data_IF_665001664930
#
_entry.id   IF_665001664930
#
_cell.length_a   1.000
_cell.length_b   1.000
_cell.length_c   1.000
_cell.angle_alpha   90.00
_cell.angle_beta   90.00
_cell.angle_gamma   90.00
#
_symmetry.space_group_name_H-M   'P 1'
#
loop_
_entity.id
_entity.type
_entity.pdbx_description
1 polymer ?
#
# COMPACT_ATOMS: atom_id res chain seq x y z
N UNK A 1 31.15 -33.43 53.36
CA UNK A 1 32.35 -33.09 52.57
C UNK A 1 32.34 -34.84 51.72
N UNK A 2 32.41 -34.74 50.12
CA UNK A 2 32.30 -35.08 49.35
C UNK A 2 31.35 -35.06 48.17
N UNK A 3 31.94 -34.06 46.98
CA UNK A 3 31.51 -33.87 46.10
C UNK A 3 31.27 -35.02 45.09
N UNK A 4 30.67 -35.70 44.03
CA UNK A 4 30.78 -36.25 42.56
C UNK A 4 29.83 -35.69 41.74
N UNK A 5 30.28 -34.92 40.56
CA UNK A 5 29.51 -34.36 39.46
C UNK A 5 29.27 -35.38 38.40
N UNK A 6 28.41 -36.19 37.99
CA UNK A 6 28.13 -37.24 36.95
C UNK A 6 27.19 -36.47 36.07
N UNK A 7 27.63 -34.96 35.38
CA UNK A 7 27.24 -34.53 34.50
C UNK A 7 27.71 -33.99 33.13
N UNK A 8 28.07 -35.41 32.59
CA UNK A 8 28.70 -34.83 31.08
C UNK A 8 28.06 -35.71 29.88
N UNK A 9 27.72 -35.32 29.13
CA UNK A 9 27.74 -36.22 27.77
C UNK A 9 26.31 -36.90 27.09
N UNK A 10 25.03 -35.91 26.60
CA UNK A 10 24.50 -36.01 26.03
C UNK A 10 24.57 -35.69 24.57
N UNK A 11 24.64 -36.92 23.13
CA UNK A 11 25.46 -36.08 22.05
C UNK A 11 24.26 -34.72 21.69
N UNK A 12 24.60 -34.09 21.20
CA UNK A 12 24.40 -33.06 20.47
C UNK A 12 23.99 -33.55 19.12
N UNK A 13 22.55 -33.88 19.01
CA UNK A 13 22.23 -34.12 17.74
C UNK A 13 22.44 -32.65 16.48
N UNK A 14 23.32 -32.98 15.52
CA UNK A 14 23.09 -32.16 14.42
C UNK A 14 22.18 -31.64 13.97
N UNK A 15 22.06 -30.41 13.98
CA UNK A 15 20.78 -30.31 12.93
C UNK A 15 20.98 -30.37 11.83
N UNK A 16 19.84 -30.78 11.34
CA UNK A 16 20.28 -31.14 9.58
C UNK A 16 20.17 -30.57 8.99
N UNK A 17 20.71 -30.03 7.54
CA UNK A 17 20.81 -29.24 6.73
C UNK A 17 19.54 -29.37 5.98
N UNK A 18 18.44 -28.00 6.21
CA UNK A 18 17.08 -27.74 5.78
C UNK A 18 17.41 -28.01 4.19
N UNK A 19 16.97 -28.58 3.18
CA UNK A 19 16.86 -28.77 2.18
C UNK A 19 16.35 -27.71 1.84
N UNK A 20 16.33 -26.77 0.79
CA UNK A 20 15.62 -25.64 0.23
C UNK A 20 14.57 -26.05 -0.10
N UNK A 21 13.78 -26.01 0.86
CA UNK A 21 12.00 -26.47 0.67
C UNK A 21 11.39 -26.10 -0.61
N UNK A 22 10.64 -26.93 -1.63
CA UNK A 22 10.17 -26.22 -2.69
C UNK A 22 8.85 -25.04 -2.47
N UNK A 23 9.52 -24.27 -3.12
CA UNK A 23 8.53 -22.58 -3.29
C UNK A 23 7.42 -22.99 -3.61
N UNK A 24 6.47 -23.02 -2.10
CA UNK A 24 4.62 -23.41 -2.60
C UNK A 24 4.17 -22.16 -3.37
N UNK A 25 3.74 -22.72 -4.74
CA UNK A 25 3.48 -22.20 -6.11
C UNK A 25 2.53 -20.62 -5.61
N UNK A 26 1.56 -21.04 -4.31
CA UNK A 26 0.52 -20.33 -3.59
C UNK A 26 1.01 -18.75 -3.48
N UNK A 27 2.50 -19.07 -2.46
CA UNK A 27 3.05 -17.77 -2.56
C UNK A 27 4.35 -17.28 -3.21
N UNK A 28 4.21 -17.56 -4.61
CA UNK A 28 5.07 -16.96 -5.67
C UNK A 28 4.09 -16.42 -6.81
N UNK A 29 2.25 -16.91 -6.73
CA UNK A 29 1.26 -16.80 -7.44
C UNK A 29 1.16 -15.05 -7.44
N UNK A 30 1.08 -14.78 -6.51
CA UNK A 30 0.79 -13.13 -6.71
C UNK A 30 1.87 -12.22 -7.13
N UNK A 31 2.83 -12.45 -6.74
CA UNK A 31 4.71 -11.95 -7.60
C UNK A 31 4.62 -11.99 -9.22
N UNK A 32 4.01 -13.49 -9.56
CA UNK A 32 4.00 -13.81 -10.84
C UNK A 32 3.08 -13.16 -11.69
N UNK A 33 1.83 -13.21 -11.40
CA UNK A 33 0.77 -12.58 -11.37
C UNK A 33 1.29 -10.73 -11.82
N UNK A 34 1.83 -10.51 -10.87
CA UNK A 34 2.17 -8.61 -11.01
C UNK A 34 2.99 -8.65 -11.71
N UNK A 35 3.73 -10.06 -12.02
CA UNK A 35 5.12 -9.63 -12.75
C UNK A 35 4.83 -9.39 -14.41
N UNK A 36 3.85 -10.48 -14.16
CA UNK A 36 3.50 -10.91 -15.88
C UNK A 36 2.32 -9.71 -16.29
N UNK A 37 1.87 -8.88 -15.91
CA UNK A 37 1.04 -7.78 -16.12
C UNK A 37 1.74 -6.77 -16.03
N UNK A 38 2.73 -6.64 -15.32
CA UNK A 38 4.12 -5.03 -15.81
C UNK A 38 5.25 -5.19 -16.47
N UNK A 39 5.63 -6.82 -17.04
CA UNK A 39 6.24 -7.17 -18.26
C UNK A 39 5.08 -6.58 -19.33
N UNK A 40 4.29 -7.15 -19.83
CA UNK A 40 2.99 -6.72 -20.61
C UNK A 40 2.92 -5.30 -20.87
N UNK A 41 2.82 -4.61 -19.13
CA UNK A 41 2.39 -3.18 -19.27
C UNK A 41 3.87 -2.81 -20.04
N UNK A 42 4.93 -2.65 -19.65
CA UNK A 42 6.22 -2.25 -19.76
C UNK A 42 6.26 -2.27 -21.56
N UNK A 43 6.34 -3.74 -21.80
CA UNK A 43 6.43 -4.17 -23.31
C UNK A 43 5.74 -3.09 -23.93
N UNK A 44 4.23 -3.11 -23.57
CA UNK A 44 3.09 -2.39 -24.86
C UNK A 44 3.17 -1.18 -24.60
N UNK A 45 3.65 -0.35 -23.13
CA UNK A 45 3.57 0.69 -23.15
C UNK A 45 2.26 1.74 -23.33
N UNK A 46 1.22 0.51 -23.13
CA UNK A 46 0.03 2.02 -23.80
C UNK A 46 -0.30 2.72 -23.06
N UNK A 47 -0.68 3.98 -24.13
CA UNK A 47 -1.44 5.63 -23.73
C UNK A 47 -2.40 5.62 -22.29
N UNK A 48 -2.15 6.21 -21.57
CA UNK A 48 -2.78 6.21 -20.32
C UNK A 48 -2.13 7.76 -19.75
N UNK A 49 -3.69 7.69 -18.86
CA UNK A 49 -4.02 9.25 -18.39
C UNK A 49 -2.52 10.25 -17.98
N UNK A 50 -2.31 9.62 -17.27
CA UNK A 50 -0.68 10.25 -16.56
C UNK A 50 0.53 10.00 -17.16
N UNK A 51 0.74 8.97 -17.88
CA UNK A 51 2.22 8.53 -18.59
C UNK A 51 3.35 9.68 -19.26
N UNK A 52 2.27 11.24 -19.63
CA UNK A 52 3.13 12.00 -20.31
C UNK A 52 3.31 12.58 -19.06
N UNK A 53 3.02 13.03 -18.30
CA UNK A 53 2.93 13.38 -17.16
C UNK A 53 4.02 13.01 -16.02
N UNK A 54 4.56 11.64 -16.14
CA UNK A 54 5.74 11.01 -16.00
C UNK A 54 6.83 11.07 -16.72
N UNK A 55 6.71 11.09 -17.81
CA UNK A 55 7.74 10.75 -18.52
C UNK A 55 8.27 12.76 -18.70
N UNK A 56 7.97 13.52 -18.80
CA UNK A 56 8.01 15.16 -18.41
C UNK A 56 8.81 14.80 -17.25
N UNK A 57 8.75 14.54 -15.81
CA UNK A 57 9.06 14.77 -14.68
C UNK A 57 10.29 13.77 -14.20
N UNK A 58 10.39 12.57 -15.62
CA UNK A 58 11.59 11.79 -15.52
C UNK A 58 12.87 12.90 -16.41
N UNK A 59 12.27 13.55 -17.22
CA UNK A 59 13.15 14.40 -18.24
C UNK A 59 13.24 15.64 -17.40
N UNK A 60 12.63 16.56 -16.36
CA UNK A 60 13.03 17.72 -15.70
C UNK A 60 13.99 17.11 -14.82
N UNK A 61 13.81 15.77 -14.13
CA UNK A 61 15.02 15.32 -13.41
C UNK A 61 15.98 15.25 -14.18
N UNK A 62 16.29 14.68 -15.28
CA UNK A 62 17.39 14.71 -16.44
C UNK A 62 18.00 15.87 -16.32
N UNK A 63 17.15 16.76 -16.74
CA UNK A 63 18.27 18.34 -16.83
C UNK A 63 18.36 19.43 -15.33
N UNK A 64 17.50 18.94 -14.80
CA UNK A 64 17.28 20.52 -13.77
C UNK A 64 17.92 19.50 -12.24
N UNK A 65 18.03 17.57 -11.81
CA UNK A 65 17.73 17.27 -10.66
C UNK A 65 16.85 17.62 -9.62
N UNK A 66 16.67 17.71 -8.42
CA UNK A 66 15.90 18.30 -7.40
C UNK A 66 15.43 19.73 -7.96
N UNK A 67 14.90 20.06 -9.36
CA UNK A 67 14.52 21.80 -9.76
C UNK A 67 13.37 21.43 -8.69
N UNK A 68 12.99 23.04 -7.91
CA UNK A 68 12.03 22.94 -7.44
C UNK A 68 10.76 23.59 -8.18
N UNK A 69 11.39 24.24 -9.26
CA UNK A 69 10.42 24.99 -10.23
C UNK A 69 10.62 24.58 -11.87
N UNK A 70 9.45 24.58 -12.60
CA UNK A 70 9.35 24.61 -13.75
C UNK A 70 8.50 25.60 -14.64
N UNK A 71 9.21 26.15 -15.87
CA UNK A 71 8.31 27.24 -16.44
C UNK A 71 7.40 26.54 -17.61
N UNK A 72 6.85 25.35 -17.39
CA UNK A 72 5.99 24.66 -17.99
C UNK A 72 4.52 25.17 -17.65
N UNK A 73 3.70 25.00 -18.88
CA UNK A 73 2.52 25.89 -18.18
C UNK A 73 2.48 26.60 -17.66
N UNK A 74 2.17 28.05 -18.68
CA UNK A 74 1.53 29.11 -18.50
C UNK A 74 1.45 30.08 -17.58
N UNK A 75 2.41 29.71 -17.17
CA UNK A 75 2.63 30.92 -15.20
C UNK A 75 4.23 29.54 -14.97
N UNK A 76 3.86 28.38 -14.54
CA UNK A 76 4.87 27.80 -14.37
C UNK A 76 4.23 26.94 -13.13
N UNK A 77 5.07 25.99 -12.09
CA UNK A 77 4.19 25.46 -10.99
C UNK A 77 5.38 24.99 -10.45
N UNK A 78 5.55 24.32 -9.35
CA UNK A 78 6.32 23.73 -8.49
C UNK A 78 6.20 22.01 -8.65
N UNK A 79 7.60 22.04 -8.65
CA UNK A 79 7.91 19.95 -9.24
C UNK A 79 7.62 19.22 -7.73
N UNK A 80 8.04 19.43 -6.45
CA UNK A 80 8.04 18.50 -5.45
C UNK A 80 6.82 17.91 -5.10
N UNK A 81 5.67 18.95 -5.07
CA UNK A 81 4.17 18.28 -5.22
C UNK A 81 4.15 17.35 -5.25
N UNK A 82 4.49 16.81 -6.51
CA UNK A 82 3.78 15.42 -7.31
C UNK A 82 4.46 14.43 -6.71
N UNK A 83 5.80 14.11 -6.55
CA UNK A 83 6.43 13.36 -5.78
C UNK A 83 7.77 13.70 -6.03
N UNK A 84 8.81 13.57 -4.91
CA UNK A 84 9.86 14.04 -4.62
C UNK A 84 10.96 12.58 -5.52
N UNK A 85 10.73 11.53 -5.08
CA UNK A 85 11.88 10.19 -5.14
C UNK A 85 11.23 9.58 -6.92
N UNK A 86 9.98 9.61 -7.02
CA UNK A 86 9.64 9.16 -8.44
C UNK A 86 9.96 9.52 -9.19
N UNK A 87 10.57 10.78 -10.03
CA UNK A 87 11.15 11.41 -11.11
C UNK A 87 12.43 11.08 -10.88
N UNK A 88 13.70 10.92 -10.11
CA UNK A 88 14.78 10.43 -9.92
C UNK A 88 15.23 8.91 -10.07
N UNK A 89 13.83 8.16 -9.96
CA UNK A 89 14.31 6.87 -10.52
C UNK A 89 13.07 6.65 -12.05
N UNK A 90 12.55 7.26 -12.27
CA UNK A 90 12.08 7.13 -13.21
C UNK A 90 12.40 7.81 -14.31
N UNK A 91 13.92 8.60 -13.99
CA UNK A 91 15.17 9.02 -15.28
C UNK A 91 15.61 7.81 -15.07
N UNK A 92 16.20 7.21 -14.16
CA UNK A 92 16.85 5.67 -14.29
C UNK A 92 16.93 4.65 -15.13
N UNK A 93 15.32 4.42 -14.68
CA UNK A 93 14.84 2.98 -15.43
C UNK A 93 13.15 3.46 -16.33
N UNK A 94 13.19 4.77 -16.57
CA UNK A 94 12.14 4.58 -17.11
C UNK A 94 10.81 4.87 -16.27
N UNK A 95 9.84 5.57 -16.41
CA UNK A 95 8.52 5.49 -15.56
C UNK A 95 7.90 4.24 -15.10
N UNK A 96 8.03 3.66 -16.69
CA UNK A 96 6.86 2.50 -16.74
C UNK A 96 7.95 0.98 -15.60
N UNK A 97 8.78 1.26 -16.32
CA UNK A 97 9.96 0.46 -15.41
C UNK A 97 9.71 0.08 -14.50
N UNK A 98 10.06 1.30 -13.14
CA UNK A 98 10.03 1.84 -12.04
C UNK A 98 8.60 1.21 -10.97
N UNK A 99 7.43 2.01 -12.08
CA UNK A 99 6.42 1.66 -11.53
C UNK A 99 6.07 -0.26 -11.68
N UNK A 100 6.39 -0.69 -12.46
CA UNK A 100 6.49 -2.28 -12.58
C UNK A 100 7.20 -2.86 -11.64
N UNK A 101 8.48 -2.65 -11.16
CA UNK A 101 9.13 -2.98 -10.02
C UNK A 101 8.60 -2.95 -8.97
N UNK A 102 8.10 -1.63 -8.50
CA UNK A 102 7.19 -1.68 -7.66
C UNK A 102 6.14 -2.43 -7.00
N UNK A 103 4.75 -2.49 -8.75
CA UNK A 103 3.90 -3.43 -8.38
C UNK A 103 4.48 -4.62 -8.09
N UNK A 104 5.45 -5.20 -8.68
CA UNK A 104 5.99 -6.94 -8.29
C UNK A 104 6.35 -6.63 -7.41
N UNK A 105 6.92 -5.83 -6.58
CA UNK A 105 7.14 -5.44 -5.03
C UNK A 105 6.17 -5.65 -4.07
N UNK A 106 5.05 -4.74 -4.15
CA UNK A 106 3.88 -4.42 -3.59
C UNK A 106 2.98 -5.81 -3.42
N UNK A 107 3.42 -6.78 -4.71
CA UNK A 107 2.26 -7.77 -4.38
C UNK A 107 2.89 -8.87 -3.70
N UNK A 108 4.28 -9.07 -4.39
CA UNK A 108 5.28 -9.65 -2.90
C UNK A 108 5.30 -9.56 -1.28
N UNK A 109 5.32 -8.48 -1.25
CA UNK A 109 5.23 -8.02 0.29
C UNK A 109 3.70 -8.09 0.78
N UNK A 110 2.33 -8.26 0.01
CA UNK A 110 0.92 -8.03 -0.10
C UNK A 110 1.08 -9.24 0.80
N UNK A 111 1.51 -10.52 0.05
CA UNK A 111 1.38 -11.71 0.31
C UNK A 111 1.88 -12.65 1.43
N UNK A 112 2.78 -11.24 2.10
CA UNK A 112 3.44 -11.74 3.41
C UNK A 112 2.33 -11.01 4.62
N UNK A 113 1.93 -9.86 4.39
CA UNK A 113 1.38 -9.08 5.23
C UNK A 113 0.10 -9.62 5.41
N UNK A 114 -0.74 -10.47 4.24
CA UNK A 114 -2.04 -11.15 4.34
C UNK A 114 -1.69 -12.73 4.98
N UNK A 115 -0.84 -13.14 4.64
CA UNK A 115 -0.46 -14.76 5.49
C UNK A 115 -0.40 -14.38 6.91
N UNK A 116 0.67 -13.39 7.08
CA UNK A 116 1.45 -13.27 8.36
C UNK A 116 -0.02 -12.95 9.75
N UNK A 117 -1.19 -12.28 9.06
CA UNK A 117 -2.70 -12.22 9.77
C UNK A 117 -3.38 -13.34 9.52
N UNK A 118 -3.83 -13.45 7.98
CA UNK A 118 -4.87 -14.59 8.20
C UNK A 118 -4.73 -15.77 8.21
N UNK A 119 -3.31 -16.43 7.93
CA UNK A 119 -2.42 -17.68 7.38
C UNK A 119 -2.53 -17.68 5.97
N UNK A 120 -2.54 -19.47 6.32
CA UNK A 120 -2.27 -20.08 4.12
C UNK A 120 -3.04 -20.04 3.66
N UNK A 121 -4.47 -19.49 3.93
CA UNK A 121 -5.57 -19.56 3.23
C UNK A 121 -5.75 -18.23 2.52
N UNK A 122 -5.15 -17.47 3.01
CA UNK A 122 -5.41 -15.66 2.13
C UNK A 122 -4.91 -15.63 0.78
N UNK A 123 -3.98 -16.92 -0.03
CA UNK A 123 -3.70 -17.00 -0.94
C UNK A 123 -4.13 -16.25 -2.22
N UNK A 124 -5.54 -16.22 -1.67
CA UNK A 124 -6.66 -16.12 -3.09
C UNK A 124 -6.46 -14.39 -3.25
N UNK A 125 -6.97 -14.20 -1.59
CA UNK A 125 -6.71 -12.55 -1.82
C UNK A 125 -5.10 -11.60 -2.07
N UNK A 126 -4.46 -12.72 -2.00
CA UNK A 126 -2.86 -11.84 -2.10
C UNK A 126 -2.99 -12.02 -3.52
N UNK A 127 -3.25 -12.89 -4.53
CA UNK A 127 -3.28 -13.32 -5.89
C UNK A 127 -3.96 -12.10 -7.17
N UNK A 128 -5.38 -11.84 -6.22
CA UNK A 128 -6.50 -10.87 -6.05
C UNK A 128 -5.38 -9.41 -6.25
N UNK A 129 -4.77 -9.36 -5.00
CA UNK A 129 -4.34 -8.19 -4.91
C UNK A 129 -3.35 -8.05 -6.24
N UNK A 130 -1.86 -9.25 -6.18
CA UNK A 130 -1.39 -8.89 -7.24
C UNK A 130 -1.80 -8.81 -8.89
N UNK A 131 -3.13 -9.22 -9.13
CA UNK A 131 -3.96 -8.57 -10.38
C UNK A 131 -4.01 -7.35 -10.52
N UNK A 132 -4.15 -7.01 -9.41
CA UNK A 132 -5.38 -5.97 -8.85
C UNK A 132 -3.74 -4.66 -9.03
N UNK A 133 -2.90 -4.71 -9.01
CA UNK A 133 -2.01 -3.93 -9.29
C UNK A 133 -1.54 -3.21 -10.26
N UNK A 134 -1.60 -3.84 -11.74
CA UNK A 134 -1.64 -3.61 -13.01
C UNK A 134 -3.03 -2.61 -13.26
N UNK A 135 -4.27 -2.08 -12.22
CA UNK A 135 -4.89 -0.97 -12.04
C UNK A 135 -4.56 0.22 -12.40
N UNK A 136 -3.50 0.01 -11.64
CA UNK A 136 -2.49 1.52 -11.02
C UNK A 136 -1.41 1.49 -12.36
N UNK A 137 -1.00 0.54 -13.28
CA UNK A 137 0.09 0.81 -14.07
C UNK A 137 -0.98 1.09 -15.30
N UNK A 138 -1.92 0.35 -15.28
CA UNK A 138 -2.64 0.65 -17.14
C UNK A 138 -3.31 2.13 -17.13
N UNK A 139 -3.65 2.62 -16.05
CA UNK A 139 -4.37 3.77 -15.68
C UNK A 139 -3.65 4.63 -15.53
N UNK A 140 -2.28 4.81 -15.46
CA UNK A 140 -1.27 5.72 -15.68
C UNK A 140 -1.11 6.31 -13.97
N UNK A 141 -1.12 5.84 -12.92
CA UNK A 141 -1.12 5.95 -11.72
C UNK A 141 0.34 5.51 -11.26
N UNK A 142 1.22 5.54 -11.84
CA UNK A 142 2.77 5.08 -11.57
C UNK A 142 3.35 5.78 -10.77
N UNK A 143 3.05 7.26 -10.00
CA UNK A 143 3.72 7.37 -8.68
C UNK A 143 3.05 6.89 -7.28
N UNK A 144 1.68 6.72 -7.75
CA UNK A 144 1.18 5.61 -6.37
C UNK A 144 1.28 4.17 -6.72
N UNK A 145 1.24 3.57 -7.65
CA UNK A 145 1.88 2.18 -7.65
C UNK A 145 3.26 2.22 -7.09
N UNK A 146 4.27 3.33 -7.35
CA UNK A 146 5.76 3.49 -6.82
C UNK A 146 5.89 3.31 -5.17
N UNK A 147 4.73 4.74 -4.49
CA UNK A 147 4.50 4.62 -3.56
C UNK A 147 4.19 3.48 -2.51
N UNK A 148 3.22 2.87 -3.23
CA UNK A 148 2.59 1.36 -2.71
C UNK A 148 3.61 0.51 -1.91
N UNK A 149 5.02 0.61 -3.04
CA UNK A 149 5.50 -0.49 -2.09
C UNK A 149 6.34 -0.27 -0.92
N UNK A 150 6.84 1.26 -0.10
CA UNK A 150 7.08 1.32 0.61
C UNK A 150 5.63 1.25 1.90
N UNK A 151 4.57 1.83 1.20
CA UNK A 151 3.45 1.97 2.00
C UNK A 151 3.22 0.23 2.99
N UNK A 152 3.23 -0.75 2.04
CA UNK A 152 2.88 -1.96 2.05
C UNK A 152 3.93 -2.57 3.45
N UNK A 153 5.42 -2.22 2.68
CA UNK A 153 6.68 -2.66 3.48
C UNK A 153 6.52 -2.11 4.59
N UNK A 154 6.05 -0.34 5.14
CA UNK A 154 5.46 0.25 6.40
C UNK A 154 4.71 -0.82 7.30
N UNK A 155 3.36 -1.30 6.75
CA UNK A 155 2.52 -2.23 6.99
C UNK A 155 3.02 -3.42 7.52
N UNK A 156 4.08 -4.37 7.22
CA UNK A 156 3.92 -5.67 7.05
C UNK A 156 5.19 -5.15 8.63
N UNK A 157 6.10 -4.13 7.99
CA UNK A 157 6.96 -3.95 9.45
C UNK A 157 6.82 -3.66 10.83
N UNK A 158 5.39 -2.81 10.64
CA UNK A 158 4.10 -2.49 11.62
C UNK A 158 3.61 -3.80 12.10
N UNK A 159 3.45 -4.82 11.64
CA UNK A 159 2.57 -5.94 11.83
C UNK A 159 3.81 -7.20 12.97
N UNK A 160 4.94 -6.62 12.71
CA UNK A 160 6.17 -7.16 13.00
C UNK A 160 6.29 -6.98 14.07
N UNK A 161 6.29 -5.68 14.82
CA UNK A 161 6.57 -5.23 15.90
C UNK A 161 7.95 -4.31 15.76
N UNK A 162 8.30 -3.79 14.36
CA UNK A 162 9.60 -2.67 13.77
C UNK A 162 9.47 -1.45 13.83
N UNK A 163 8.81 -1.15 14.71
CA UNK A 163 7.94 0.31 14.60
C UNK A 163 9.23 1.83 14.02
N UNK A 164 10.34 1.18 14.21
CA UNK A 164 11.54 2.24 13.49
C UNK A 164 11.67 2.24 12.10
N UNK A 165 11.11 0.52 11.68
CA UNK A 165 11.36 0.38 10.35
C UNK A 165 10.62 0.78 9.55
N UNK A 166 9.16 0.77 10.06
CA UNK A 166 7.64 1.28 9.98
C UNK A 166 8.16 2.75 9.30
N UNK A 167 8.02 3.40 10.51
CA UNK A 167 8.29 4.89 10.45
C UNK A 167 9.33 5.55 9.23
N UNK A 168 10.32 4.90 9.28
CA UNK A 168 11.22 5.26 7.97
C UNK A 168 10.49 5.05 6.57
N UNK A 169 10.05 3.62 6.54
CA UNK A 169 8.88 3.55 5.26
C UNK A 169 7.95 4.04 4.88
N UNK A 170 7.36 4.97 6.16
CA UNK A 170 6.25 5.94 6.15
C UNK A 170 6.55 7.28 5.48
N UNK A 171 8.06 7.93 5.63
CA UNK A 171 8.80 8.96 5.52
C UNK A 171 9.12 8.49 4.15
N UNK A 172 9.80 7.49 3.50
CA UNK A 172 9.91 7.40 1.98
C UNK A 172 8.34 7.18 0.86
N UNK A 173 6.98 6.12 1.75
CA UNK A 173 6.19 6.58 1.06
C UNK A 173 5.79 8.07 0.82
N UNK A 174 5.69 8.54 2.01
CA UNK A 174 5.78 10.40 1.97
C UNK A 174 6.03 10.61 0.78
N UNK A 175 7.71 10.63 0.44
CA UNK A 175 8.32 11.09 -0.73
C UNK A 175 8.46 10.98 -1.77
N UNK A 176 7.81 9.63 -2.04
CA UNK A 176 7.34 8.55 -3.30
C UNK A 176 6.04 9.26 -3.72
N UNK A 177 5.06 9.25 -3.49
CA UNK A 177 3.81 9.45 -3.40
C UNK A 177 2.88 10.13 -1.66
N UNK A 178 2.35 11.02 -2.12
CA UNK A 178 1.41 11.97 -1.61
C UNK A 178 0.16 10.92 -1.16
N UNK A 179 -0.05 10.53 -2.14
CA UNK A 179 -1.76 9.50 -2.17
C UNK A 179 -1.25 8.31 -1.52
N UNK A 180 0.13 7.71 -1.83
CA UNK A 180 0.34 6.74 -1.03
C UNK A 180 0.59 7.02 0.61
N UNK A 181 0.79 7.46 0.79
CA UNK A 181 0.99 8.49 1.76
C UNK A 181 -0.16 8.61 2.72
N UNK A 182 -1.52 8.83 2.13
CA UNK A 182 -2.40 8.94 2.96
C UNK A 182 -3.00 7.58 3.19
N UNK A 183 -2.86 6.64 2.40
CA UNK A 183 -3.38 5.26 2.66
C UNK A 183 -2.43 4.57 3.95
N UNK A 184 -1.06 4.94 3.64
CA UNK A 184 0.19 4.69 4.87
C UNK A 184 -0.19 4.88 6.51
N UNK A 185 -0.65 6.45 6.24
CA UNK A 185 -1.01 7.07 7.38
C UNK A 185 -2.82 6.39 7.64
N UNK A 186 -3.78 6.27 6.94
CA UNK A 186 -4.94 5.53 7.41
C UNK A 186 -4.57 3.84 7.74
N UNK A 187 -3.67 2.86 7.17
CA UNK A 187 -2.81 1.70 8.07
C UNK A 187 -2.75 2.10 9.43
N UNK A 188 -1.78 3.00 9.32
CA UNK A 188 -1.08 3.47 11.10
C UNK A 188 -2.24 4.40 11.88
N UNK A 189 -3.02 4.75 10.96
CA UNK A 189 -3.89 5.16 12.06
C UNK A 189 -5.18 4.29 12.60
N UNK A 190 -5.68 2.98 11.43
CA UNK A 190 -6.32 1.83 11.98
C UNK A 190 -5.49 0.84 12.50
N UNK A 191 -4.54 0.85 12.45
CA UNK A 191 -3.61 0.42 13.38
C UNK A 191 -3.55 0.74 15.04
N UNK A 192 -3.62 2.11 15.09
CA UNK A 192 -3.47 2.88 16.79
C UNK A 192 -4.73 2.47 17.05
N UNK A 193 -6.05 2.77 16.56
CA UNK A 193 -7.58 3.01 16.63
C UNK A 193 -8.01 1.02 17.14
N UNK A 194 -7.24 0.39 16.31
CA UNK A 194 -7.45 -1.44 16.77
C UNK A 194 -6.60 -1.60 18.14
N UNK A 195 -5.66 -1.05 18.05
CA UNK A 195 -4.84 -1.52 19.08
C UNK A 195 -5.06 -1.14 20.67
N UNK A 196 -5.81 0.32 20.63
CA UNK A 196 -6.26 1.01 21.75
C UNK A 196 -7.66 -0.02 21.74
N UNK A 197 -8.25 -0.02 20.97
CA UNK A 197 -9.61 -0.78 21.14
C UNK A 197 -9.63 -1.88 21.56
N UNK A 198 -8.53 -3.19 21.52
CA UNK A 198 -8.07 -4.36 22.04
C UNK A 198 -8.05 -4.33 23.58
N UNK A 199 -6.73 -3.38 23.92
CA UNK A 199 -6.01 -3.15 25.05
C UNK A 199 -6.43 -2.27 25.78
N UNK A 200 -7.29 -1.20 25.33
CA UNK A 200 -7.50 -0.05 26.24
C UNK A 200 -6.46 0.83 26.89
N UNK A 201 -5.80 1.10 25.84
CA UNK A 201 -4.04 1.44 26.77
C UNK A 201 -3.45 2.29 25.55
N UNK A 202 -2.79 3.49 25.90
CA UNK A 202 -2.29 4.47 24.60
C UNK A 202 -0.85 3.78 23.74
N UNK A 203 -0.20 2.72 24.66
CA UNK A 203 1.01 2.55 24.70
C UNK A 203 1.24 1.67 23.34
N UNK A 204 0.32 0.61 22.88
CA UNK A 204 0.43 -0.27 21.51
C UNK A 204 -0.13 0.80 20.78
N UNK A 205 -0.49 2.02 20.89
CA UNK A 205 -1.02 2.50 19.63
C UNK A 205 0.11 3.62 18.77
N UNK A 206 0.59 3.86 19.86
CA UNK A 206 1.98 4.66 19.50
C UNK A 206 2.88 4.69 18.39
N UNK A 207 2.86 2.94 17.73
CA UNK A 207 3.30 2.57 17.15
C UNK A 207 2.98 3.21 15.76
N UNK A 208 1.48 2.65 15.70
CA UNK A 208 0.48 3.06 14.11
C UNK A 208 0.60 4.86 14.59
N UNK A 209 0.31 5.48 15.22
CA UNK A 209 0.44 6.83 15.32
C UNK A 209 1.96 7.42 14.63
N UNK A 210 2.91 6.94 15.15
CA UNK A 210 4.27 7.21 14.71
C UNK A 210 4.04 7.35 13.16
N UNK A 211 3.60 5.96 12.38
CA UNK A 211 3.59 5.73 11.22
C UNK A 211 2.60 7.03 10.59
N UNK A 212 1.13 7.05 10.40
CA UNK A 212 0.21 8.20 10.10
C UNK A 212 1.29 9.46 10.42
N UNK A 213 1.70 10.35 11.63
CA UNK A 213 2.75 11.22 11.28
C UNK A 213 3.80 11.38 10.63
N UNK A 214 4.51 10.31 10.16
CA UNK A 214 5.69 10.34 9.38
C UNK A 214 5.04 10.25 7.69
N UNK A 215 3.82 9.62 7.60
CA UNK A 215 3.38 9.84 6.15
C UNK A 215 2.93 11.03 6.03
N UNK A 216 2.18 11.40 6.95
CA UNK A 216 1.78 13.04 6.62
C UNK A 216 2.62 14.10 6.53
N UNK A 217 3.75 14.04 7.59
CA UNK A 217 4.42 15.33 8.18
C UNK A 217 5.02 15.30 6.90
N UNK A 218 5.88 14.97 5.80
CA UNK A 218 6.20 15.23 4.80
C UNK A 218 5.64 15.91 3.61
N UNK A 219 4.52 15.25 3.54
CA UNK A 219 3.24 15.59 2.54
C UNK A 219 2.82 17.11 3.09
N UNK A 220 2.34 17.28 4.02
CA UNK A 220 2.46 18.66 4.65
C UNK A 220 2.67 20.09 4.78
N UNK A 221 4.35 19.53 5.05
CA UNK A 221 5.38 20.54 4.68
C UNK A 221 6.17 20.74 2.97
N UNK A 222 5.67 20.06 2.47
CA UNK A 222 5.81 20.07 0.81
C UNK A 222 4.63 20.72 0.48
N UNK A 223 3.35 20.61 0.58
CA UNK A 223 2.17 21.25 0.55
C UNK A 223 2.03 22.77 1.19
N UNK A 224 2.81 23.14 2.04
CA UNK A 224 3.41 24.56 3.44
C UNK A 224 4.77 24.77 1.96
N UNK A 225 5.61 24.45 1.92
CA UNK A 225 6.25 24.87 1.61
C UNK A 225 6.25 25.55 -0.17
N UNK A 226 6.14 24.32 -1.12
CA UNK A 226 5.87 24.49 -2.46
C UNK A 226 4.18 24.55 -2.91
N UNK A 227 3.20 25.45 -2.62
CA UNK A 227 1.74 25.40 -2.59
C UNK A 227 1.27 25.46 -3.94
N UNK A 228 0.90 24.21 -4.13
CA UNK A 228 0.25 23.93 -5.61
C UNK A 228 -1.05 23.93 -5.19
N UNK A 229 -2.12 25.03 -6.46
CA UNK A 229 -3.35 24.72 -6.44
C UNK A 229 -4.32 24.16 -7.29
N UNK A 230 -4.98 24.01 -7.17
CA UNK A 230 -6.23 23.14 -7.90
C UNK A 230 -7.12 22.03 -7.21
N UNK A 231 -7.42 21.28 -7.58
CA UNK A 231 -8.91 20.13 -6.55
C UNK A 231 -8.84 19.47 -8.07
N UNK A 232 -9.10 17.63 -7.19
CA UNK A 232 -9.21 16.89 -8.15
C UNK A 232 -10.90 16.49 -7.67
N UNK A 233 -11.62 16.69 -9.03
CA UNK A 233 -12.83 16.55 -8.93
C UNK A 233 -13.14 14.94 -8.56
N UNK A 234 -14.19 15.16 -7.38
CA UNK A 234 -14.52 13.56 -6.82
C UNK A 234 -16.63 14.19 -6.48
N UNK A 235 -16.91 13.27 -8.06
CA UNK A 235 -18.27 12.96 -7.69
C UNK A 235 -19.39 12.01 -6.94
N UNK A 236 -20.25 12.29 -6.99
CA UNK A 236 -21.35 11.43 -6.00
C UNK A 236 -21.24 9.91 -6.70
N UNK A 237 -21.37 10.03 -7.60
CA UNK A 237 -21.17 8.64 -8.79
C UNK A 237 -20.22 7.53 -8.18
N UNK A 238 -18.86 8.40 -8.10
CA UNK A 238 -17.67 7.49 -7.53
C UNK A 238 -18.00 7.37 -6.10
N UNK A 239 -18.92 8.00 -4.57
CA UNK A 239 -18.25 7.57 -4.07
C UNK A 239 -19.23 6.94 -2.88
N UNK A 240 -20.70 6.43 -3.26
CA UNK A 240 -21.36 5.78 -3.24
C UNK A 240 -21.49 4.44 -3.50
N UNK A 241 -20.71 3.96 -4.13
CA UNK A 241 -20.23 2.64 -4.25
C UNK A 241 -19.32 2.35 -3.03
N UNK A 242 -17.94 3.34 -3.12
CA UNK A 242 -17.33 2.85 -2.07
C UNK A 242 -17.97 2.90 -0.93
N UNK A 243 -18.84 3.40 -0.29
CA UNK A 243 -19.58 3.85 0.76
C UNK A 243 -19.95 2.46 1.16
N UNK A 244 -21.03 2.39 0.07
CA UNK A 244 -21.99 0.85 0.39
C UNK A 244 -21.14 -0.38 0.44
N UNK A 245 -20.11 -0.95 -0.77
CA UNK A 245 -19.24 -1.88 -0.57
C UNK A 245 -18.03 -1.72 0.79
N UNK A 246 -17.78 -0.50 1.44
CA UNK A 246 -17.10 -0.93 2.34
C UNK A 246 -17.88 -1.25 3.73
N UNK A 247 -19.12 -0.33 3.65
CA UNK A 247 -20.37 -0.74 5.10
C UNK A 247 -20.67 -2.14 4.96
N UNK A 248 -20.74 -2.75 3.65
CA UNK A 248 -21.14 -4.51 3.09
C UNK A 248 -19.70 -5.09 4.17
N UNK A 249 -18.80 -4.43 3.69
CA UNK A 249 -17.31 -4.81 4.15
C UNK A 249 -17.34 -5.45 5.99
N UNK A 250 -17.88 -3.81 6.08
CA UNK A 250 -17.91 -3.92 7.96
C UNK A 250 -18.76 -4.75 8.47
N UNK A 251 -19.37 -4.65 8.03
CA UNK A 251 -20.73 -5.76 8.65
C UNK A 251 -20.61 -7.42 8.05
N UNK A 252 -19.93 -7.65 7.30
CA UNK A 252 -19.40 -8.91 6.82
C UNK A 252 -17.96 -9.24 7.56
N UNK A 253 -17.29 -8.71 8.09
CA UNK A 253 -16.24 -8.46 9.09
C UNK A 253 -16.23 -9.28 10.39
N UNK A 254 -15.79 -10.17 10.74
CA UNK A 254 -15.73 -10.85 12.48
C UNK A 254 -14.92 -9.62 13.11
N UNK A 255 -16.06 -9.85 14.26
CA UNK A 255 -15.95 -8.61 15.18
C UNK A 255 -14.20 -8.69 15.63
N UNK A 256 -13.67 -9.69 15.83
CA UNK A 256 -12.48 -9.77 16.36
C UNK A 256 -11.40 -8.83 15.42
N UNK A 257 -11.68 -8.22 14.54
CA UNK A 257 -10.95 -7.53 13.83
C UNK A 257 -11.26 -6.06 13.76
N UNK A 258 -10.68 -5.62 15.06
CA UNK A 258 -10.91 -3.91 15.39
C UNK A 258 -10.09 -2.96 14.99
N UNK A 259 -8.78 -3.49 13.76
CA UNK A 259 -8.09 -2.99 12.98
C UNK A 259 -8.32 -2.54 12.02
N UNK A 260 -8.84 -3.88 11.34
CA UNK A 260 -9.58 -3.86 9.73
C UNK A 260 -11.29 -2.83 9.88
N UNK A 261 -11.86 -3.23 11.03
CA UNK A 261 -13.11 -2.70 11.59
C UNK A 261 -12.58 -0.85 11.57
N UNK A 262 -11.51 -0.24 12.26
CA UNK A 262 -11.17 0.82 12.12
C UNK A 262 -10.64 1.80 10.83
N UNK A 263 -10.02 1.07 10.42
CA UNK A 263 -9.50 1.43 9.03
C UNK A 263 -10.64 1.21 7.73
N UNK A 264 -11.57 0.52 7.71
CA UNK A 264 -12.91 0.59 7.15
C UNK A 264 -13.86 2.05 7.46
N UNK A 265 -14.06 2.23 8.62
CA UNK A 265 -14.55 3.71 9.31
C UNK A 265 -13.72 4.69 8.70
N UNK A 266 -12.17 5.00 8.85
CA UNK A 266 -11.22 5.95 8.55
C UNK A 266 -11.56 6.03 7.25
N UNK A 267 -11.40 4.79 6.48
CA UNK A 267 -11.58 4.99 5.02
C UNK A 267 -12.90 5.30 4.46
N UNK A 268 -14.17 5.26 4.79
CA UNK A 268 -15.95 5.80 4.45
C UNK A 268 -15.53 7.42 5.10
N UNK A 269 -14.84 7.55 6.43
CA UNK A 269 -14.80 8.88 6.64
C UNK A 269 -13.78 9.98 5.65
N UNK A 270 -12.64 9.16 5.60
CA UNK A 270 -11.88 10.14 4.23
C UNK A 270 -12.22 10.31 3.13
N UNK A 271 -13.60 9.57 2.68
CA UNK A 271 -14.21 9.64 1.52
C UNK A 271 -14.99 10.58 1.15
N UNK A 272 -15.73 10.64 2.35
CA UNK A 272 -16.54 11.70 2.66
C UNK A 272 -16.30 12.97 2.93
N UNK A 273 -14.92 13.24 3.78
CA UNK A 273 -14.40 14.49 3.79
C UNK A 273 -13.46 14.78 2.62
N UNK A 274 -13.19 13.46 1.67
CA UNK A 274 -12.66 14.46 0.08
C UNK A 274 -13.79 14.97 -0.94
N UNK A 275 -15.39 14.29 -0.53
CA UNK A 275 -15.96 14.44 -1.69
C UNK A 275 -16.67 16.16 -1.36
N UNK A 276 -16.32 16.41 0.40
CA UNK A 276 -16.94 17.53 0.61
C UNK A 276 -16.42 18.42 0.78
N UNK A 277 -15.04 18.49 0.67
CA UNK A 277 -14.00 19.48 0.71
C UNK A 277 -13.36 19.44 -0.65
N UNK A 278 -13.30 20.46 -1.10
CA UNK A 278 -11.98 20.45 -2.72
C UNK A 278 -10.56 20.44 -2.20
N UNK A 279 -9.96 19.46 -2.88
CA UNK A 279 -8.85 19.55 -2.47
C UNK A 279 -7.74 18.71 -3.58
N UNK A 280 -6.68 19.04 -3.74
CA UNK A 280 -5.53 17.60 -4.27
C UNK A 280 -5.65 16.12 -3.91
N UNK A 281 -6.45 15.87 -3.05
CA UNK A 281 -7.06 14.64 -2.77
C UNK A 281 -8.24 14.17 -3.72
N UNK A 282 -9.21 14.77 -3.68
CA UNK A 282 -10.33 14.47 -4.03
C UNK A 282 -10.56 12.79 -4.41
N UNK A 283 -10.71 12.66 -5.90
CA UNK A 283 -10.61 10.88 -5.98
C UNK A 283 -9.72 10.09 -5.80
N UNK A 284 -8.24 11.00 -5.95
CA UNK A 284 -7.34 9.83 -5.32
C UNK A 284 -7.57 9.34 -4.33
N UNK A 285 -8.53 9.31 -3.27
CA UNK A 285 -8.77 8.02 -2.43
C UNK A 285 -9.96 7.31 -2.33
N UNK A 286 -10.40 6.93 -3.83
CA UNK A 286 -11.00 6.16 -4.55
C UNK A 286 -10.05 5.07 -4.77
N UNK A 287 -8.72 5.50 -4.60
CA UNK A 287 -7.74 4.27 -5.75
C UNK A 287 -7.46 2.83 -4.91
N UNK A 288 -7.32 3.03 -3.26
CA UNK A 288 -7.47 2.09 -2.44
C UNK A 288 -8.96 0.76 -2.81
N UNK A 289 -9.75 1.48 -2.95
CA UNK A 289 -11.12 0.48 -3.04
C UNK A 289 -10.73 -0.81 -4.13
N UNK A 290 -10.62 -0.35 -5.48
CA UNK A 290 -10.08 -1.23 -6.65
C UNK A 290 -9.22 -2.32 -5.78
N UNK A 291 -8.08 -2.06 -5.10
CA UNK A 291 -6.55 -2.26 -4.56
C UNK A 291 -6.84 -3.47 -3.48
N UNK A 292 -7.99 -2.85 -2.78
CA UNK A 292 -7.87 -3.72 -1.52
C UNK A 292 -9.37 -4.54 -1.16
N UNK A 293 -10.19 -3.92 -1.37
CA UNK A 293 -11.80 -4.45 -1.45
C UNK A 293 -11.87 -5.83 -1.96
N UNK A 294 -11.18 -6.55 -3.06
CA UNK A 294 -11.55 -7.72 -3.67
C UNK A 294 -10.62 -8.61 -2.76
N UNK A 295 -9.45 -8.16 -2.81
CA UNK A 295 -8.42 -8.94 -1.67
C UNK A 295 -8.33 -9.10 -0.57
N UNK A 296 -9.31 -8.41 0.36
CA UNK A 296 -9.88 -8.66 1.40
C UNK A 296 -10.77 -9.52 1.62
N UNK A 297 -12.14 -9.15 0.49
CA UNK A 297 -13.67 -9.79 0.92
C UNK A 297 -12.68 -11.68 0.66
N UNK A 298 -11.67 -11.47 -0.47
CA UNK A 298 -11.29 -13.23 -0.65
C UNK A 298 -10.33 -13.87 0.40
N UNK A 299 -9.45 -12.96 1.13
CA UNK A 299 -8.72 -13.47 2.33
C UNK A 299 -10.09 -13.54 3.22
N UNK A 300 -10.79 -12.82 3.86
CA UNK A 300 -12.07 -13.52 4.76
C UNK A 300 -12.84 -14.39 4.70
N UNK A 301 -13.47 -14.17 3.00
CA UNK A 301 -14.43 -15.22 2.78
C UNK A 301 -14.24 -16.52 1.98
N UNK A 302 -13.22 -16.35 1.54
CA UNK A 302 -12.72 -17.87 0.86
C UNK A 302 -12.61 -19.21 1.56
N UNK A 303 -12.34 -19.06 2.83
CA UNK A 303 -12.05 -19.98 3.68
C UNK A 303 -13.56 -20.82 4.38
N UNK A 304 -14.51 -19.91 4.37
CA UNK A 304 -15.63 -19.95 5.37
C UNK A 304 -16.92 -19.80 4.16
N UNK A 305 -17.24 -19.27 3.11
CA UNK A 305 -18.30 -18.31 2.82
C UNK A 305 -17.77 -18.08 1.32
N UNK A 306 -17.56 -19.54 0.52
CA UNK A 306 -17.28 -19.09 -0.81
C UNK A 306 -18.72 -18.64 -1.91
N UNK A 307 -19.79 -18.99 -1.26
CA UNK A 307 -20.91 -18.46 -2.18
C UNK A 307 -20.89 -16.62 -1.90
N UNK A 308 -20.43 -16.39 -0.93
CA UNK A 308 -20.83 -15.03 -0.59
C UNK A 308 -19.36 -14.00 -1.09
N UNK A 309 -18.63 -14.50 -1.65
CA UNK A 309 -17.40 -14.37 -1.94
C UNK A 309 -17.72 -14.33 -3.61
N UNK A 310 -18.76 -14.99 -4.06
CA UNK A 310 -18.66 -14.91 -5.60
C UNK A 310 -19.67 -14.00 -6.00
N UNK A 311 -20.68 -13.60 -4.86
CA UNK A 311 -21.82 -12.80 -5.41
C UNK A 311 -21.34 -11.13 -5.17
N UNK A 312 -19.88 -11.15 -4.08
CA UNK A 312 -19.33 -10.25 -3.68
C UNK A 312 -18.22 -9.63 -4.68
N UNK A 313 -17.67 -10.77 -5.59
CA UNK A 313 -16.83 -10.38 -6.28
C UNK A 313 -17.01 -9.98 -7.54
N UNK A 314 -18.07 -9.83 -8.25
CA UNK A 314 -18.70 -9.58 -9.53
C UNK A 314 -18.62 -8.15 -9.48
N UNK A 315 -18.56 -7.25 -8.37
CA UNK A 315 -19.20 -5.92 -8.71
C UNK A 315 -17.56 -5.25 -8.33
N UNK A 316 -16.42 -6.35 -8.03
CA UNK A 316 -15.37 -5.94 -7.86
C UNK A 316 -13.90 -6.29 -8.65
N UNK A 317 -14.81 -6.72 -9.63
CA UNK A 317 -13.70 -7.23 -10.97
C UNK A 317 -13.97 -6.20 -11.96
#
# INVERSE_FOLDING_TARGET
>A
MTTDNAALLRPRAIRGLAVPGRVDPRRAAPTIVAAAFAIAYVIISPPSLDLAAHLLRAKLFTSEGFGLWNNWWYAGHNVPGYSVLFPAVAALLTPQVAAGIAAVGSAALFEVLLRDHFGEDAWLGALWFGAATATSLYTGRLTFAFGLLPAIASAVALQRGRPWAATLLAVLTALASPVAALFAALAGGAYAVGSYASARRIRPALPGVAVAIAALAPVGALAVAFPEGGSEPFTFATLWPIVLISLFVLVVLPGREPTLRAGIVLYIAGCILSYKVATPVGSNVARLGPLVAGPLAAAILWPTRKLLLVLVAIPLL
#
